data_IF_266031735580
#
_entry.id   IF_266031735580
#
_cell.length_a   1.000
_cell.length_b   1.000
_cell.length_c   1.000
_cell.angle_alpha   90.00
_cell.angle_beta   90.00
_cell.angle_gamma   90.00
#
_symmetry.space_group_name_H-M   'P 1'
#
loop_
_entity.id
_entity.type
_entity.pdbx_description
1 polymer ?
#
# COMPACT_ATOMS: atom_id res chain seq x y z
N UNK A 1 29.25 -2.85 28.33
CA UNK A 1 29.24 -3.95 27.03
C UNK A 1 28.19 -4.11 26.13
N UNK A 2 27.88 -3.48 25.39
CA UNK A 2 26.50 -3.76 24.49
C UNK A 2 26.81 -5.02 23.29
N UNK A 3 26.16 -6.31 23.67
CA UNK A 3 26.64 -7.34 23.14
C UNK A 3 25.66 -7.39 21.74
N UNK A 4 26.36 -7.12 20.56
CA UNK A 4 25.50 -7.21 19.50
C UNK A 4 24.85 -8.69 19.39
N UNK A 5 24.30 -8.97 19.51
CA UNK A 5 23.84 -10.19 19.70
C UNK A 5 23.20 -10.64 18.38
N UNK A 6 24.06 -11.69 17.92
CA UNK A 6 23.75 -12.44 16.62
C UNK A 6 22.62 -13.34 16.65
N UNK A 7 21.45 -12.89 15.63
CA UNK A 7 20.07 -14.10 15.75
C UNK A 7 20.64 -15.22 15.37
N UNK A 8 20.41 -16.57 16.06
CA UNK A 8 20.51 -17.92 15.89
C UNK A 8 19.87 -18.52 14.76
N UNK A 9 20.30 -19.21 14.14
CA UNK A 9 19.12 -19.83 12.83
C UNK A 9 18.29 -21.21 13.39
N UNK A 10 16.80 -20.56 13.55
CA UNK A 10 16.17 -21.67 13.76
C UNK A 10 16.12 -23.20 13.51
N UNK A 11 16.56 -23.75 14.84
CA UNK A 11 17.30 -25.40 14.59
C UNK A 11 16.03 -26.33 15.13
N UNK A 12 14.66 -25.97 15.92
CA UNK A 12 13.56 -26.38 16.66
C UNK A 12 12.52 -25.58 16.38
N UNK A 13 11.36 -26.08 16.24
CA UNK A 13 10.25 -25.52 16.33
C UNK A 13 9.76 -24.20 17.01
N UNK A 14 10.24 -24.23 18.28
CA UNK A 14 10.37 -22.87 19.44
C UNK A 14 11.34 -22.59 18.89
N UNK A 15 12.50 -22.36 18.17
CA UNK A 15 13.07 -20.88 18.30
C UNK A 15 12.42 -20.45 16.50
N UNK A 16 11.57 -20.95 15.94
CA UNK A 16 10.67 -20.66 14.97
C UNK A 16 10.10 -20.15 15.49
N UNK A 17 8.67 -20.22 17.01
CA UNK A 17 8.00 -19.62 17.34
C UNK A 17 8.96 -18.10 17.53
N UNK A 18 9.44 -18.51 18.50
CA UNK A 18 10.42 -17.10 18.93
C UNK A 18 10.55 -16.16 18.06
N UNK A 19 11.27 -16.38 16.67
CA UNK A 19 11.50 -15.62 15.50
C UNK A 19 10.09 -15.45 14.56
N UNK A 20 9.16 -16.02 15.16
CA UNK A 20 8.00 -15.10 14.74
C UNK A 20 7.86 -14.26 15.64
N UNK A 21 7.43 -14.54 16.87
CA UNK A 21 7.15 -13.38 18.19
C UNK A 21 8.14 -11.89 17.82
N UNK A 22 9.53 -12.47 17.75
CA UNK A 22 10.17 -11.00 16.96
C UNK A 22 9.41 -10.30 15.52
N UNK A 23 9.32 -11.18 14.66
CA UNK A 23 9.14 -10.90 13.52
C UNK A 23 7.72 -9.90 13.78
N UNK A 24 7.22 -10.49 14.43
CA UNK A 24 5.38 -9.66 14.97
C UNK A 24 5.69 -8.35 15.61
N UNK A 25 6.51 -8.65 16.37
CA UNK A 25 7.21 -7.30 17.51
C UNK A 25 7.70 -6.27 17.00
N UNK A 26 8.84 -6.59 15.46
CA UNK A 26 9.16 -5.76 14.77
C UNK A 26 8.29 -5.20 13.74
N UNK A 27 7.54 -6.33 13.38
CA UNK A 27 6.48 -5.62 12.90
C UNK A 27 5.11 -4.24 13.30
N UNK A 28 5.17 -4.32 14.27
CA UNK A 28 4.38 -3.30 15.17
C UNK A 28 4.70 -2.24 15.86
N UNK A 29 6.53 -2.46 15.83
CA UNK A 29 7.16 -1.44 16.29
C UNK A 29 7.99 -0.80 15.12
N UNK A 30 7.62 -1.07 13.98
CA UNK A 30 7.94 -0.58 13.00
C UNK A 30 6.66 0.28 12.45
N UNK A 31 5.17 -0.37 12.09
CA UNK A 31 3.90 0.27 12.43
C UNK A 31 3.97 1.48 13.17
N UNK A 32 4.63 1.41 14.61
CA UNK A 32 4.00 2.21 15.79
C UNK A 32 5.06 3.76 15.13
N UNK A 33 6.21 3.42 15.33
CA UNK A 33 7.68 4.37 14.54
C UNK A 33 7.14 5.09 12.99
N UNK A 34 6.21 4.65 12.17
CA UNK A 34 5.66 5.28 11.51
C UNK A 34 4.61 6.08 11.63
N UNK A 35 3.46 5.34 12.52
CA UNK A 35 2.85 6.15 12.82
C UNK A 35 3.47 7.38 13.91
N UNK A 36 4.27 7.37 14.68
CA UNK A 36 4.39 8.68 15.18
C UNK A 36 5.15 9.49 14.32
N UNK A 37 5.86 9.19 13.08
CA UNK A 37 6.66 9.95 12.16
C UNK A 37 5.63 10.70 10.97
N UNK A 38 4.68 10.31 10.86
CA UNK A 38 3.61 10.61 9.80
C UNK A 38 2.95 11.97 10.95
N UNK A 39 2.29 11.00 11.91
CA UNK A 39 1.29 12.43 12.99
C UNK A 39 1.76 13.28 13.44
N UNK A 40 3.18 13.21 14.19
CA UNK A 40 4.14 14.46 14.53
C UNK A 40 3.96 15.83 14.01
N UNK A 41 4.55 15.72 12.24
CA UNK A 41 4.41 16.92 11.44
C UNK A 41 2.85 17.27 10.97
N UNK A 42 1.95 16.49 11.29
CA UNK A 42 0.37 16.59 10.77
C UNK A 42 -0.65 17.14 12.22
N UNK A 43 0.16 16.83 13.60
CA UNK A 43 -0.54 17.38 14.03
C UNK A 43 -2.07 16.77 14.35
N UNK A 44 -2.22 15.69 13.97
CA UNK A 44 -3.32 14.60 13.78
C UNK A 44 -2.88 12.79 14.00
N UNK A 45 -3.62 12.49 14.06
CA UNK A 45 -3.02 11.22 13.90
C UNK A 45 -3.15 10.44 12.55
N UNK A 46 -2.35 10.09 11.59
CA UNK A 46 -2.37 9.78 10.64
C UNK A 46 -3.12 8.33 10.59
N UNK A 47 -4.26 8.05 9.95
CA UNK A 47 -4.95 7.30 9.35
C UNK A 47 -4.15 6.44 9.00
N UNK A 48 -3.85 5.14 9.69
CA UNK A 48 -3.54 3.46 9.62
C UNK A 48 -3.23 3.80 7.91
N UNK A 49 -1.84 3.49 7.96
CA UNK A 49 -0.66 2.84 6.95
C UNK A 49 -0.07 1.91 6.92
N UNK A 50 -1.02 1.06 6.03
CA UNK A 50 -0.42 -0.31 6.41
C UNK A 50 -0.94 -1.25 5.04
N UNK A 51 -0.35 -2.13 4.69
CA UNK A 51 -0.90 -3.15 3.42
C UNK A 51 -1.76 -4.11 4.36
N UNK A 52 -1.43 -4.73 5.57
CA UNK A 52 -1.66 -5.66 6.38
C UNK A 52 -3.19 -4.92 7.34
N UNK A 53 -4.48 -5.13 7.85
CA UNK A 53 -5.71 -4.70 8.37
C UNK A 53 -5.36 -4.73 9.66
N UNK A 54 -4.30 -5.30 10.90
CA UNK A 54 -3.37 -5.37 12.28
C UNK A 54 -2.90 -4.13 11.73
N UNK A 55 -2.41 -4.12 12.94
CA UNK A 55 -1.40 -3.03 13.94
C UNK A 55 0.18 -3.60 13.27
N UNK A 56 0.11 -3.74 12.37
CA UNK A 56 1.04 -4.75 11.70
C UNK A 56 1.73 -4.12 10.26
N UNK A 57 2.84 -4.41 9.89
CA UNK A 57 3.57 -3.64 8.67
C UNK A 57 4.73 -4.81 8.50
N UNK A 58 4.11 -5.66 7.78
CA UNK A 58 5.03 -6.83 7.24
C UNK A 58 6.50 -6.87 6.83
N UNK A 59 6.95 -5.02 6.38
CA UNK A 59 7.60 -4.92 5.21
C UNK A 59 9.01 -4.89 6.34
N UNK A 60 8.62 -3.94 7.91
CA UNK A 60 9.29 -3.94 9.08
C UNK A 60 10.18 -4.85 9.71
N UNK A 61 8.77 -6.01 10.20
CA UNK A 61 9.27 -7.05 10.37
C UNK A 61 10.56 -8.06 9.50
N UNK A 62 10.10 -7.92 8.37
CA UNK A 62 11.15 -8.71 7.28
C UNK A 62 12.32 -7.64 7.28
N UNK A 63 12.49 -6.34 7.00
CA UNK A 63 13.87 -5.29 7.27
C UNK A 63 14.47 -5.54 8.30
N UNK A 64 13.45 -5.57 9.89
CA UNK A 64 14.58 -6.14 10.71
C UNK A 64 15.13 -7.19 10.72
N UNK A 65 14.87 -8.67 10.57
CA UNK A 65 14.97 -9.77 10.41
C UNK A 65 16.15 -9.84 9.23
N UNK A 66 16.12 -8.96 8.59
CA UNK A 66 17.49 -9.13 6.91
C UNK A 66 18.46 -8.17 7.23
N UNK A 67 18.03 -7.38 8.34
CA UNK A 67 19.02 -5.98 9.02
C UNK A 67 19.97 -7.37 10.07
N UNK A 68 19.27 -7.70 10.68
CA UNK A 68 19.92 -8.39 11.93
C UNK A 68 20.88 -10.08 11.61
N UNK A 69 20.08 -10.78 10.13
CA UNK A 69 21.02 -11.53 9.83
C UNK A 69 22.13 -11.21 9.10
N UNK A 70 21.78 -9.91 7.99
CA UNK A 70 23.09 -9.82 7.31
C UNK A 70 24.58 -9.14 7.78
N UNK A 71 23.66 -8.10 8.91
CA UNK A 71 24.43 -7.30 9.86
C UNK A 71 25.99 -8.02 11.08
N UNK A 72 24.84 -9.21 11.15
CA UNK A 72 24.97 -10.13 12.32
C UNK A 72 24.79 -9.55 13.97
N UNK A 73 23.81 -9.29 13.80
CA UNK A 73 23.20 -8.13 15.07
C UNK A 73 23.98 -6.59 15.14
N UNK A 74 24.76 -6.43 14.05
CA UNK A 74 25.01 -4.82 13.90
C UNK A 74 26.36 -4.95 14.04
N UNK A 75 26.88 -3.65 13.59
CA UNK A 75 28.49 -3.65 13.87
C UNK A 75 28.68 -2.81 15.44
N UNK A 76 29.49 -2.76 16.14
CA UNK A 76 30.09 -2.50 17.69
C UNK A 76 30.42 -0.93 17.00
N UNK A 77 30.85 -0.48 15.62
CA UNK A 77 30.52 0.99 15.08
C UNK A 77 29.29 1.26 14.73
N UNK A 78 28.49 2.87 15.36
CA UNK A 78 27.30 2.54 14.67
C UNK A 78 26.87 3.17 13.61
N UNK A 79 27.98 4.00 13.33
CA UNK A 79 28.34 4.47 12.18
C UNK A 79 28.21 3.17 10.81
N UNK A 80 29.02 2.40 10.71
CA UNK A 80 29.01 1.24 10.06
C UNK A 80 27.43 0.66 10.10
N UNK A 81 27.12 0.47 11.37
CA UNK A 81 25.05 -0.13 11.60
C UNK A 81 24.38 1.12 10.91
N UNK A 82 24.51 1.95 10.62
CA UNK A 82 23.84 2.98 9.72
C UNK A 82 24.12 2.88 8.68
N UNK A 83 24.81 2.94 8.04
CA UNK A 83 25.42 3.16 6.60
C UNK A 83 24.83 1.61 5.81
N UNK A 84 25.62 0.57 6.66
CA UNK A 84 25.28 -0.52 5.67
C UNK A 84 23.77 -0.79 6.02
N UNK A 85 23.03 -0.30 7.37
CA UNK A 85 21.47 -0.58 7.44
C UNK A 85 20.74 0.08 6.85
N UNK A 86 20.79 1.92 6.55
CA UNK A 86 20.71 2.37 5.31
C UNK A 86 20.14 1.51 3.69
N UNK A 87 21.82 1.04 3.51
CA UNK A 87 21.41 0.23 1.85
C UNK A 87 21.00 -1.11 2.41
N UNK A 88 20.61 -2.06 3.43
CA UNK A 88 19.90 -3.41 3.21
C UNK A 88 18.57 -2.60 3.36
N UNK A 89 17.92 -1.49 3.83
CA UNK A 89 16.57 -1.00 3.97
C UNK A 89 16.37 -0.67 2.93
N UNK A 90 17.36 0.45 2.50
CA UNK A 90 16.81 0.96 0.92
C UNK A 90 17.09 0.18 -0.24
N UNK A 91 17.38 -1.31 -0.38
CA UNK A 91 17.41 -1.98 -1.35
C UNK A 91 16.06 -3.34 -0.88
N UNK A 92 15.78 -3.66 0.14
CA UNK A 92 14.43 -3.60 0.32
C UNK A 92 12.67 -2.87 0.23
N UNK A 93 13.20 -1.79 0.25
CA UNK A 93 12.58 -0.93 0.16
C UNK A 93 11.95 -0.40 -1.22
N UNK A 94 13.33 -0.41 -1.90
CA UNK A 94 13.14 -0.69 -3.70
C UNK A 94 12.39 -2.11 -4.01
N UNK A 95 12.70 -2.74 -3.67
CA UNK A 95 12.15 -3.93 -4.27
C UNK A 95 10.80 -4.58 -4.05
N UNK A 96 10.43 -4.60 -2.76
CA UNK A 96 8.82 -4.32 -2.12
C UNK A 96 8.04 -3.78 -3.00
N UNK A 97 8.67 -2.40 -3.44
CA UNK A 97 7.85 -1.38 -4.20
C UNK A 97 7.85 -1.58 -5.41
N UNK A 98 8.95 -2.27 -6.30
CA UNK A 98 8.76 -3.10 -7.95
C UNK A 98 7.65 -4.09 -7.43
N UNK A 99 8.13 -4.94 -6.27
CA UNK A 99 6.67 -6.38 -6.49
C UNK A 99 5.71 -6.16 -6.52
N UNK A 100 5.26 -5.04 -5.55
CA UNK A 100 4.17 -4.74 -5.11
C UNK A 100 3.61 -3.86 -6.89
N UNK A 101 4.24 -2.91 -7.66
CA UNK A 101 3.43 -2.38 -8.77
C UNK A 101 3.08 -3.41 -9.23
N UNK A 102 4.18 -4.80 -9.73
CA UNK A 102 4.22 -5.36 -10.62
C UNK A 102 2.78 -6.51 -10.48
N UNK A 103 2.89 -6.47 -8.78
CA UNK A 103 1.24 -7.52 -8.69
C UNK A 103 0.43 -6.99 -8.82
N UNK A 104 0.17 -5.81 -8.36
CA UNK A 104 -1.02 -4.97 -7.91
C UNK A 104 -1.10 -3.62 -9.30
N UNK A 105 -0.14 -3.60 -10.00
CA UNK A 105 -0.33 -2.32 -10.95
C UNK A 105 -0.63 -1.04 -10.36
N UNK A 106 0.00 -0.81 -8.90
CA UNK A 106 -0.32 0.65 -8.11
C UNK A 106 0.74 0.59 -7.05
N UNK A 107 1.20 2.03 -6.86
CA UNK A 107 2.37 2.58 -5.97
C UNK A 107 1.67 2.45 -4.75
N UNK A 108 2.09 1.86 -3.43
CA UNK A 108 1.75 2.89 -2.39
C UNK A 108 2.65 3.24 -1.63
N UNK A 109 3.45 3.99 -2.26
CA UNK A 109 4.42 5.31 -1.88
C UNK A 109 5.06 5.54 -2.87
N UNK A 110 5.19 7.18 -3.24
CA UNK A 110 5.58 7.58 -3.93
C UNK A 110 6.37 9.27 -3.60
N UNK A 111 7.83 9.07 -3.98
CA UNK A 111 8.52 9.78 -2.98
C UNK A 111 9.10 11.06 -4.32
N UNK A 112 8.73 10.72 -5.64
CA UNK A 112 8.88 11.72 -6.81
C UNK A 112 9.28 12.89 -6.35
N UNK A 113 8.56 13.64 -5.48
CA UNK A 113 8.54 15.10 -4.72
C UNK A 113 9.90 15.40 -4.24
N UNK A 114 10.55 14.22 -3.40
CA UNK A 114 11.32 14.25 -2.68
C UNK A 114 13.01 14.22 -3.22
N UNK A 115 14.06 14.90 -2.80
CA UNK A 115 15.06 15.26 -3.37
C UNK A 115 16.42 13.97 -3.42
N UNK A 116 16.92 13.59 -4.17
CA UNK A 116 17.94 12.75 -4.29
C UNK A 116 16.70 11.24 -4.09
N UNK A 117 15.66 10.84 -4.96
CA UNK A 117 15.11 9.66 -4.97
C UNK A 117 15.66 8.96 -6.11
N UNK A 118 15.34 7.21 -5.99
CA UNK A 118 15.40 6.92 -7.36
C UNK A 118 14.12 6.52 -7.47
N UNK A 119 13.47 6.60 -8.93
CA UNK A 119 12.50 6.02 -9.34
C UNK A 119 10.97 6.54 -8.81
N UNK A 120 11.03 7.51 -7.50
CA UNK A 120 10.15 8.22 -6.96
C UNK A 120 10.04 6.73 -5.60
N UNK A 121 10.66 5.39 -5.84
CA UNK A 121 10.49 4.15 -4.79
C UNK A 121 11.34 4.78 -3.04
N UNK A 122 12.67 4.91 -3.16
CA UNK A 122 13.21 5.31 -2.26
C UNK A 122 14.25 6.95 -2.14
N UNK A 123 14.26 7.37 -1.10
CA UNK A 123 14.78 8.98 -0.87
C UNK A 123 15.89 8.90 -0.15
N UNK A 124 16.81 9.81 0.05
CA UNK A 124 17.90 9.69 0.57
C UNK A 124 17.28 10.32 1.98
N UNK A 125 16.13 11.21 2.34
CA UNK A 125 15.55 11.11 3.88
C UNK A 125 14.97 9.91 4.45
N UNK A 126 14.33 9.29 3.78
CA UNK A 126 13.67 7.97 4.10
C UNK A 126 15.07 6.73 4.84
N UNK A 127 15.95 6.63 3.40
CA UNK A 127 17.19 6.15 3.55
C UNK A 127 18.02 6.27 5.03
N UNK A 128 18.31 7.70 5.46
CA UNK A 128 18.42 8.23 6.55
C UNK A 128 17.94 7.61 7.83
N UNK A 129 16.93 8.23 8.25
CA UNK A 129 15.47 7.73 9.03
C UNK A 129 15.71 6.27 9.30
N UNK A 130 15.55 5.26 8.42
CA UNK A 130 16.07 4.07 8.14
C UNK A 130 17.32 3.17 8.60
N UNK A 131 18.24 4.19 8.11
CA UNK A 131 20.19 4.01 8.91
C UNK A 131 19.63 4.31 10.37
N UNK A 132 19.13 4.92 11.08
CA UNK A 132 19.37 5.45 12.42
C UNK A 132 18.29 4.49 13.07
N UNK A 133 17.09 3.95 12.35
CA UNK A 133 16.42 2.93 13.18
C UNK A 133 17.11 2.12 12.91
N UNK A 134 18.09 1.16 12.30
CA UNK A 134 18.50 0.23 12.31
C UNK A 134 19.51 0.05 13.12
N UNK A 135 20.22 1.44 13.84
CA UNK A 135 21.25 1.52 14.72
C UNK A 135 20.05 1.28 15.78
N UNK A 136 19.32 1.22 16.56
CA UNK A 136 18.49 1.71 17.81
C UNK A 136 17.77 0.30 17.17
N UNK A 137 17.83 -0.49 16.51
CA UNK A 137 16.83 -1.75 16.35
C UNK A 137 18.55 -2.50 17.11
N UNK A 138 19.28 -2.64 16.00
CA UNK A 138 20.88 -3.58 16.64
C UNK A 138 20.73 -3.21 18.05
N UNK A 139 21.06 -2.27 18.43
CA UNK A 139 22.11 -1.47 19.71
C UNK A 139 20.92 -1.91 20.99
N UNK A 140 19.45 -1.66 20.70
CA UNK A 140 18.80 -1.47 21.83
C UNK A 140 17.70 -2.05 21.58
N UNK A 141 16.71 -2.18 20.64
CA UNK A 141 15.35 -3.34 20.58
C UNK A 141 15.84 -4.43 20.63
N UNK A 142 16.50 -5.23 19.58
CA UNK A 142 16.94 -6.71 19.37
C UNK A 142 17.40 -7.29 21.18
N UNK A 143 18.94 -6.93 21.83
CA UNK A 143 19.13 -7.14 22.42
C UNK A 143 17.82 -6.97 23.98
N UNK A 144 17.02 -5.96 23.84
CA UNK A 144 16.14 -5.94 25.30
C UNK A 144 15.11 -7.38 24.82
N UNK A 145 14.82 -7.27 23.35
CA UNK A 145 13.37 -7.80 23.00
C UNK A 145 13.61 -9.34 23.23
N UNK A 146 14.53 -9.87 22.90
CA UNK A 146 15.25 -10.95 22.57
C UNK A 146 15.49 -11.59 24.04
N UNK A 147 15.87 -11.25 25.00
CA UNK A 147 15.79 -11.57 26.43
C UNK A 147 14.80 -11.61 26.96
N UNK A 148 13.23 -10.49 26.47
CA UNK A 148 12.24 -11.02 26.88
C UNK A 148 11.72 -12.18 26.47
N UNK A 149 11.74 -12.39 25.25
CA UNK A 149 10.86 -13.24 24.02
C UNK A 149 11.70 -14.72 24.76
N UNK A 150 12.96 -15.03 25.08
CA UNK A 150 13.52 -16.33 25.54
C UNK A 150 12.72 -16.56 26.74
N UNK A 151 12.97 -15.53 27.70
CA UNK A 151 12.47 -15.65 29.46
C UNK A 151 11.16 -15.74 29.39
N UNK A 152 10.15 -15.96 28.04
CA UNK A 152 8.91 -16.59 28.39
C UNK A 152 8.89 -18.23 28.63
N UNK A 153 9.77 -18.64 28.16
CA UNK A 153 9.56 -20.42 27.99
C UNK A 153 8.82 -20.66 27.37
N UNK A 154 9.16 -22.32 26.17
CA UNK A 154 8.49 -23.10 25.44
C UNK A 154 7.28 -23.25 25.79
N UNK A 155 6.85 -23.13 26.75
CA UNK A 155 5.08 -23.50 27.30
C UNK A 155 4.06 -22.46 27.06
N UNK A 156 4.65 -21.09 27.11
CA UNK A 156 3.79 -19.59 26.60
C UNK A 156 4.18 -19.41 24.82
N UNK A 157 5.50 -19.27 25.01
CA UNK A 157 6.02 -19.14 23.23
C UNK A 157 5.00 -19.67 22.04
N UNK A 158 4.83 -20.96 22.52
CA UNK A 158 4.80 -21.98 21.33
C UNK A 158 3.31 -21.75 21.04
N UNK A 159 2.08 -21.99 22.57
CA UNK A 159 0.62 -21.30 22.15
C UNK A 159 0.32 -20.08 21.73
N UNK A 160 1.37 -18.59 22.41
CA UNK A 160 1.28 -17.72 21.92
C UNK A 160 1.77 -17.11 20.64
N UNK A 161 2.68 -17.90 19.94
CA UNK A 161 3.01 -17.73 18.66
C UNK A 161 1.98 -18.13 17.30
N UNK A 162 1.79 -19.34 17.98
CA UNK A 162 0.68 -20.12 17.22
C UNK A 162 -0.64 -19.42 16.67
N UNK A 163 -1.20 -18.30 17.89
CA UNK A 163 -2.69 -18.31 18.30
C UNK A 163 -2.16 -16.52 17.28
N UNK A 164 -1.23 -16.27 17.66
CA UNK A 164 -0.95 -14.62 16.65
C UNK A 164 -1.11 -15.19 15.08
N UNK A 165 0.01 -16.17 15.06
CA UNK A 165 -0.04 -16.68 13.54
C UNK A 165 -1.29 -16.75 13.28
N UNK A 166 -2.26 -17.58 13.60
CA UNK A 166 -3.36 -18.00 13.14
C UNK A 166 -4.28 -16.28 12.93
N UNK A 167 -4.16 -15.33 13.29
CA UNK A 167 -4.61 -14.08 13.01
C UNK A 167 -3.89 -13.58 12.28
N UNK A 168 -2.71 -13.56 12.48
CA UNK A 168 -1.61 -12.90 10.98
C UNK A 168 -2.19 -13.56 9.81
N UNK A 169 -2.44 -15.06 9.88
CA UNK A 169 -2.29 -15.09 8.43
C UNK A 169 -3.76 -15.04 8.05
N UNK A 170 -4.95 -15.01 8.62
CA UNK A 170 -6.22 -14.24 8.19
C UNK A 170 -6.51 -12.89 8.06
N UNK A 171 -5.65 -12.47 8.49
CA UNK A 171 -5.31 -11.05 8.07
C UNK A 171 -5.11 -10.30 7.14
N UNK A 172 -3.35 -11.49 6.95
CA UNK A 172 -3.15 -11.35 5.53
C UNK A 172 -3.51 -12.31 4.01
N UNK A 173 -4.37 -13.08 4.10
CA UNK A 173 -5.66 -13.71 3.04
C UNK A 173 -6.73 -12.16 2.67
N UNK A 174 -6.77 -11.71 3.70
CA UNK A 174 -8.20 -10.81 3.99
C UNK A 174 -7.47 -9.89 2.96
N UNK A 175 -6.55 -9.31 3.19
CA UNK A 175 -6.08 -7.72 2.69
C UNK A 175 -5.15 -8.27 1.19
N UNK A 176 -4.39 -9.19 0.96
CA UNK A 176 -4.30 -9.96 -0.48
C UNK A 176 -5.75 -9.96 -1.28
N UNK A 177 -6.54 -10.47 -0.99
CA UNK A 177 -7.96 -11.30 -1.33
C UNK A 177 -8.36 -9.53 -1.83
N UNK A 178 -8.73 -8.46 -1.03
CA UNK A 178 -8.57 -7.33 -1.45
C UNK A 178 -8.13 -5.99 -2.32
N UNK A 179 -6.64 -6.69 -1.94
CA UNK A 179 -5.69 -5.77 -2.87
C UNK A 179 -5.96 -6.20 -4.46
N UNK A 180 -5.99 -7.97 -4.67
CA UNK A 180 -6.28 -7.91 -6.15
C UNK A 180 -7.75 -7.46 -6.15
N UNK A 181 -9.01 -7.37 -5.69
CA UNK A 181 -9.83 -6.91 -6.11
C UNK A 181 -10.14 -5.28 -6.24
N UNK A 182 -8.95 -4.66 -5.71
CA UNK A 182 -8.73 -2.97 -5.90
C UNK A 182 -8.34 -2.91 -7.12
N UNK A 183 -7.05 -3.51 -7.32
CA UNK A 183 -6.79 -3.76 -8.45
C UNK A 183 -7.55 -3.97 -9.91
N UNK A 184 -8.19 -5.00 -9.65
CA UNK A 184 -9.01 -5.67 -10.55
C UNK A 184 -10.25 -4.43 -11.32
N UNK A 185 -10.57 -3.68 -10.23
CA UNK A 185 -11.55 -2.84 -10.47
C UNK A 185 -10.70 -1.46 -11.27
N UNK A 186 -9.65 -1.07 -10.74
CA UNK A 186 -8.78 -0.07 -11.08
C UNK A 186 -8.43 -0.71 -12.48
N UNK A 187 -8.62 -1.75 -13.30
CA UNK A 187 -8.08 -1.92 -14.22
C UNK A 187 -8.97 -1.86 -15.35
N UNK A 188 -10.49 -1.95 -14.59
CA UNK A 188 -11.60 -2.03 -15.35
C UNK A 188 -12.72 -0.49 -14.92
N UNK A 189 -11.89 0.27 -14.90
CA UNK A 189 -12.11 1.88 -14.40
C UNK A 189 -11.16 2.49 -15.58
N UNK A 190 -9.89 2.07 -16.05
CA UNK A 190 -9.18 2.44 -17.24
C UNK A 190 -9.76 2.09 -18.54
N UNK A 191 -10.46 0.40 -18.39
CA UNK A 191 -10.69 0.33 -19.96
C UNK A 191 -11.83 1.18 -20.21
N UNK A 192 -12.34 1.15 -19.21
CA UNK A 192 -13.68 1.86 -19.46
C UNK A 192 -13.90 3.21 -19.68
N UNK A 193 -12.36 4.56 -19.15
CA UNK A 193 -11.92 5.32 -19.62
C UNK A 193 -11.74 5.36 -20.92
N UNK A 194 -10.71 4.23 -21.33
CA UNK A 194 -9.99 3.85 -23.09
C UNK A 194 -11.33 4.42 -24.12
N UNK A 195 -12.56 2.86 -23.68
CA UNK A 195 -13.55 2.80 -24.60
C UNK A 195 -14.49 4.21 -24.79
N UNK A 196 -14.51 4.80 -23.86
CA UNK A 196 -14.98 5.96 -23.97
C UNK A 196 -14.18 7.45 -24.60
N UNK A 197 -13.06 7.29 -24.61
CA UNK A 197 -12.02 7.78 -25.42
C UNK A 197 -11.88 7.40 -26.71
N UNK A 198 -12.01 6.59 -27.05
CA UNK A 198 -12.12 5.94 -28.50
C UNK A 198 -13.13 6.04 -29.25
N UNK A 199 -14.06 5.71 -28.63
CA UNK A 199 -15.87 6.28 -28.77
C UNK A 199 -16.16 7.56 -29.69
N UNK A 200 -15.63 8.39 -28.46
CA UNK A 200 -15.44 10.25 -28.69
C UNK A 200 -14.62 10.36 -30.01
N UNK A 201 -13.97 9.46 -30.25
CA UNK A 201 -12.83 9.66 -31.30
C UNK A 201 -13.72 9.25 -32.91
N UNK A 202 -14.30 8.26 -32.31
CA UNK A 202 -14.27 7.06 -33.73
C UNK A 202 -16.00 7.56 -34.07
N UNK A 203 -16.83 7.74 -33.53
CA UNK A 203 -18.68 7.91 -34.22
C UNK A 203 -19.19 8.92 -34.36
N UNK A 204 -19.37 9.79 -35.15
CA UNK A 204 -20.37 10.73 -35.53
C UNK A 204 -21.64 10.04 -35.51
N UNK A 205 -22.19 8.77 -35.94
CA UNK A 205 -23.30 8.16 -36.98
C UNK A 205 -24.00 6.94 -36.05
N UNK A 206 -23.81 7.14 -34.99
CA UNK A 206 -24.76 6.28 -33.86
C UNK A 206 -26.23 6.93 -33.51
N UNK A 207 -27.20 6.18 -33.64
CA UNK A 207 -28.62 6.46 -33.26
C UNK A 207 -28.52 7.29 -31.77
N UNK A 208 -29.04 8.15 -31.68
CA UNK A 208 -29.24 9.23 -30.23
C UNK A 208 -29.45 7.93 -29.36
N UNK A 209 -30.39 7.01 -29.50
CA UNK A 209 -31.34 6.26 -28.48
C UNK A 209 -29.82 5.22 -28.25
N UNK A 210 -29.23 4.22 -28.88
CA UNK A 210 -28.05 3.85 -28.54
C UNK A 210 -26.79 4.34 -27.81
N UNK A 211 -26.50 5.49 -27.84
CA UNK A 211 -26.30 6.83 -27.35
C UNK A 211 -26.60 6.81 -25.98
N UNK A 212 -27.32 6.75 -26.01
CA UNK A 212 -28.60 6.94 -24.44
C UNK A 212 -28.41 5.73 -23.57
N UNK A 213 -28.80 4.24 -24.59
CA UNK A 213 -28.45 3.28 -23.43
C UNK A 213 -27.00 2.82 -23.07
N UNK A 214 -26.39 3.32 -24.21
CA UNK A 214 -24.71 3.21 -23.70
C UNK A 214 -24.20 3.50 -22.45
N UNK A 215 -24.70 5.10 -22.44
CA UNK A 215 -23.95 5.84 -21.26
C UNK A 215 -25.13 5.70 -20.22
N UNK A 216 -25.98 4.97 -20.17
CA UNK A 216 -26.58 4.64 -18.56
C UNK A 216 -26.18 3.55 -18.40
N UNK A 217 -25.22 2.41 -19.20
CA UNK A 217 -24.48 1.25 -19.00
C UNK A 217 -23.06 1.70 -18.42
N UNK A 218 -22.75 2.68 -19.04
CA UNK A 218 -21.38 2.92 -17.92
C UNK A 218 -21.41 3.81 -16.79
N UNK A 219 -22.61 4.55 -16.93
CA UNK A 219 -22.85 5.46 -15.95
C UNK A 219 -23.35 4.12 -14.89
N UNK A 220 -24.27 3.41 -15.00
CA UNK A 220 -24.41 1.99 -13.82
C UNK A 220 -23.05 1.25 -13.81
N UNK A 221 -21.95 0.92 -14.70
CA UNK A 221 -21.09 0.35 -14.40
C UNK A 221 -20.08 0.93 -13.47
N UNK A 222 -19.77 2.22 -13.82
CA UNK A 222 -19.09 3.17 -13.16
C UNK A 222 -19.78 3.33 -11.56
N UNK A 223 -21.03 3.11 -11.42
CA UNK A 223 -21.53 3.59 -10.10
C UNK A 223 -21.37 1.79 -9.44
N UNK A 224 -21.65 0.61 -10.08
CA UNK A 224 -21.26 -0.71 -9.39
C UNK A 224 -19.93 -0.50 -9.00
N UNK A 225 -19.02 -0.09 -9.55
CA UNK A 225 -17.44 -0.14 -9.27
C UNK A 225 -17.39 0.56 -8.15
N UNK A 226 -17.73 2.55 -8.34
CA UNK A 226 -18.18 2.60 -7.07
C UNK A 226 -18.58 2.18 -5.63
N UNK A 227 -19.87 1.82 -5.50
CA UNK A 227 -20.36 1.30 -4.73
C UNK A 227 -20.22 -0.01 -4.29
N UNK A 228 -20.11 -0.89 -4.92
CA UNK A 228 -19.13 -2.40 -4.55
C UNK A 228 -17.93 -2.47 -3.89
N UNK A 229 -17.54 -1.70 -3.47
CA UNK A 229 -16.01 -1.31 -2.76
C UNK A 229 -16.28 -1.83 -0.87
N UNK A 230 -16.18 -3.00 -0.98
CA UNK A 230 -16.25 -3.87 0.40
C UNK A 230 -15.74 -2.81 1.29
N UNK A 231 -15.99 -3.30 2.58
CA UNK A 231 -15.39 -2.71 3.86
C UNK A 231 -13.84 -2.41 4.18
N UNK A 232 -13.57 -3.44 3.20
CA UNK A 232 -11.45 -3.49 3.86
C UNK A 232 -11.49 -2.82 1.97
N UNK A 233 -11.94 -2.55 1.37
CA UNK A 233 -11.40 -1.88 0.22
C UNK A 233 -11.44 0.04 0.10
N UNK A 234 -12.56 0.07 0.94
CA UNK A 234 -12.71 1.73 1.40
C UNK A 234 -11.78 1.56 2.50
N UNK A 235 -11.57 1.01 3.50
CA UNK A 235 -10.35 0.83 4.11
C UNK A 235 -8.63 1.41 3.69
N UNK A 236 -8.98 0.26 2.73
CA UNK A 236 -7.34 0.76 1.68
C UNK A 236 -7.41 1.91 0.64
N UNK A 237 -8.18 2.41 0.43
CA UNK A 237 -8.81 3.82 -0.19
C UNK A 237 -8.60 4.76 0.77
N UNK A 238 -8.82 4.64 1.82
CA UNK A 238 -8.42 5.71 3.24
C UNK A 238 -7.36 5.62 3.67
N UNK A 239 -6.33 4.72 3.47
CA UNK A 239 -5.07 4.61 4.01
C UNK A 239 -4.05 5.01 2.87
N UNK A 240 -4.28 4.71 1.77
CA UNK A 240 -3.55 5.30 0.81
C UNK A 240 -4.31 6.26 -0.35
N UNK A 241 -4.01 7.38 0.26
CA UNK A 241 -4.86 8.56 -0.62
C UNK A 241 -4.39 9.05 -1.68
N UNK A 242 -3.10 8.92 -2.46
CA UNK A 242 -2.47 8.82 -3.68
C UNK A 242 -3.63 7.94 -4.19
N UNK A 243 -3.52 6.24 -3.98
CA UNK A 243 -4.63 5.48 -4.89
C UNK A 243 -6.37 5.85 -4.69
N UNK A 244 -6.66 6.73 -3.74
CA UNK A 244 -7.98 7.11 -3.58
C UNK A 244 -8.49 8.09 -4.71
N UNK A 245 -7.18 9.19 -4.70
CA UNK A 245 -6.94 9.84 -5.55
C UNK A 245 -7.12 9.89 -7.10
N UNK A 246 -6.36 9.22 -7.54
CA UNK A 246 -6.52 8.47 -8.56
C UNK A 246 -7.73 7.93 -9.10
N UNK A 247 -8.26 6.78 -8.50
CA UNK A 247 -9.85 6.20 -8.70
C UNK A 247 -10.63 7.04 -8.58
N UNK A 248 -10.76 8.44 -7.65
CA UNK A 248 -11.61 9.49 -7.80
C UNK A 248 -11.20 10.28 -9.20
N UNK A 249 -9.59 10.25 -9.85
CA UNK A 249 -9.73 11.25 -10.81
C UNK A 249 -10.04 10.74 -12.38
N UNK A 250 -10.08 8.93 -12.29
CA UNK A 250 -10.80 7.95 -12.90
C UNK A 250 -12.22 8.07 -13.10
N UNK A 251 -13.20 8.08 -11.91
CA UNK A 251 -14.75 8.10 -11.56
C UNK A 251 -14.99 9.95 -12.57
N UNK A 252 -14.25 10.99 -12.50
CA UNK A 252 -14.41 12.08 -12.37
C UNK A 252 -14.28 12.26 -14.19
N UNK A 253 -13.42 11.97 -14.31
CA UNK A 253 -13.17 12.23 -15.93
C UNK A 253 -14.09 10.85 -16.60
N UNK A 254 -14.71 10.54 -16.20
CA UNK A 254 -15.82 9.25 -16.67
C UNK A 254 -17.02 10.21 -17.05
N UNK A 255 -17.58 10.86 -15.87
CA UNK A 255 -18.81 11.49 -15.24
C UNK A 255 -18.59 12.74 -16.40
N UNK A 256 -17.28 13.56 -16.22
CA UNK A 256 -17.04 14.51 -17.17
C UNK A 256 -17.87 14.45 -18.69
N UNK A 257 -17.25 12.91 -19.31
CA UNK A 257 -17.24 12.63 -20.66
C UNK A 257 -18.95 12.05 -20.74
N UNK A 258 -18.98 12.04 -19.97
CA UNK A 258 -20.89 11.64 -19.80
C UNK A 258 -21.41 12.71 -20.01
N UNK A 259 -20.97 13.89 -19.32
CA UNK A 259 -21.86 14.93 -19.69
C UNK A 259 -21.44 15.95 -20.62
N UNK A 260 -20.75 15.71 -20.98
CA UNK A 260 -20.18 16.46 -22.63
C UNK A 260 -20.67 16.12 -23.60
N UNK A 261 -20.79 14.69 -23.69
CA UNK A 261 -21.90 13.97 -24.92
C UNK A 261 -23.12 13.99 -24.28
N UNK A 262 -23.74 14.53 -23.33
CA UNK A 262 -24.97 14.75 -23.13
C UNK A 262 -25.66 16.09 -23.19
N UNK A 263 -24.51 16.81 -23.41
CA UNK A 263 -24.64 18.76 -23.62
C UNK A 263 -24.47 18.66 -25.51
N UNK A 264 -23.63 17.62 -25.85
CA UNK A 264 -23.46 17.73 -27.67
C UNK A 264 -25.00 16.87 -28.13
N UNK A 265 -25.49 16.13 -27.61
CA UNK A 265 -26.93 15.20 -27.73
C UNK A 265 -27.43 16.38 -27.81
N UNK A 266 -27.94 17.16 -27.34
CA UNK A 266 -29.10 18.40 -25.98
C UNK A 266 -29.29 19.33 -27.30
N UNK A 267 -27.62 19.80 -27.71
CA UNK A 267 -27.15 20.66 -28.52
C UNK A 267 -27.67 20.79 -29.92
N UNK A 268 -27.43 19.07 -30.84
CA UNK A 268 -27.83 18.78 -31.56
C UNK A 268 -29.50 18.29 -31.66
N UNK A 269 -30.26 17.88 -30.57
CA UNK A 269 -31.81 18.14 -30.89
C UNK A 269 -32.30 19.75 -30.60
N UNK A 270 -32.11 20.25 -30.28
CA UNK A 270 -32.07 21.82 -29.94
C UNK A 270 -31.65 22.41 -31.25
N UNK A 271 -30.76 21.94 -32.11
CA UNK A 271 -30.71 22.88 -33.68
C UNK A 271 -31.83 21.88 -34.44
N UNK A 272 -31.66 20.69 -34.52
CA UNK A 272 -32.84 20.00 -35.39
C UNK A 272 -34.45 20.47 -34.85
N UNK A 273 -34.88 20.72 -33.47
CA UNK A 273 -36.00 21.23 -33.16
C UNK A 273 -36.49 23.06 -33.37
N UNK A 274 -35.49 23.91 -33.68
CA UNK A 274 -34.93 25.09 -33.44
C UNK A 274 -35.44 25.59 -34.91
N UNK A 275 -35.06 24.71 -35.86
CA UNK A 275 -35.51 25.24 -36.97
C UNK A 275 -36.53 24.84 -37.51
N UNK A 276 -37.41 23.83 -37.35
CA UNK A 276 -38.72 23.49 -37.32
C UNK A 276 -39.63 24.81 -36.79
N UNK A 277 -39.48 25.73 -35.94
CA UNK A 277 -40.34 26.51 -35.53
C UNK A 277 -40.15 28.33 -36.42
N UNK A 278 -39.02 28.14 -37.19
CA UNK A 278 -38.77 28.75 -38.13
C UNK A 278 -39.10 29.26 -39.84
N UNK A 279 -39.64 27.69 -39.55
CA UNK A 279 -39.84 27.90 -41.05
C UNK A 279 -41.98 27.73 -40.89
#
# INVERSE_FOLDING_TARGET
MTTLQALPLPSNFEDICELFLLYIAYSTLGWCGEMLYCSIPKGHICEKRGFLNGFLCPIYGHGALLVLYLLHGGFQNPVLTFIFGAIVTSILEYFTSWIMEKLFHMRWWDYSHYKFQINGRVCLLNSTCFGLACVLLCHLVQPWLWERIVNLGSTITVPLASFIFGIYLMDTVLSIRSAIQLSAQMGKLRELQSELKDYVAEKREESQERKAERRAEVRERARMLRDGADIFERRLLHSHPDIRKSREDLLTAIRARLNESETEAKKAADELFGDERKA
#
